data_IF_103905738792
#
_entry.id   IF_103905738792
#
_cell.length_a   1.000
_cell.length_b   1.000
_cell.length_c   1.000
_cell.angle_alpha   90.00
_cell.angle_beta   90.00
_cell.angle_gamma   90.00
#
_symmetry.space_group_name_H-M   'P 1'
#
loop_
_entity.id
_entity.type
_entity.pdbx_description
1 polymer ?
#
# COMPACT_ATOMS: atom_id res chain seq x y z
N UNK A 1 -22.21 25.51 -12.88
CA UNK A 1 -21.14 24.48 -13.26
C UNK A 1 -20.49 24.02 -11.91
N UNK A 2 -20.69 23.77 -10.50
CA UNK A 2 -21.18 23.78 -9.24
C UNK A 2 -19.77 23.40 -8.75
N UNK A 3 -18.93 24.52 -7.47
CA UNK A 3 -18.12 24.00 -7.13
C UNK A 3 -18.07 22.98 -5.78
N UNK A 4 -19.32 22.51 -5.56
CA UNK A 4 -19.61 21.64 -4.93
C UNK A 4 -19.38 20.37 -6.10
N UNK A 5 -19.65 19.82 -7.24
CA UNK A 5 -19.30 18.92 -8.00
C UNK A 5 -17.89 18.76 -8.27
N UNK A 6 -17.38 19.91 -8.34
CA UNK A 6 -15.70 19.73 -7.59
C UNK A 6 -15.10 19.26 -6.72
N UNK A 7 -15.53 19.37 -5.79
CA UNK A 7 -14.93 19.52 -4.52
C UNK A 7 -15.47 17.60 -4.08
N UNK A 8 -16.86 17.16 -4.53
CA UNK A 8 -17.26 15.94 -4.67
C UNK A 8 -16.70 15.09 -5.66
N UNK A 9 -16.32 16.04 -6.51
CA UNK A 9 -15.43 14.64 -7.30
C UNK A 9 -13.82 14.22 -6.84
N UNK A 10 -13.22 15.33 -6.56
CA UNK A 10 -12.13 15.27 -5.87
C UNK A 10 -11.87 14.31 -4.90
N UNK A 11 -12.90 14.78 -3.23
CA UNK A 11 -13.00 13.69 -2.82
C UNK A 11 -13.56 12.04 -3.27
N UNK A 12 -14.38 12.12 -3.90
CA UNK A 12 -14.49 10.89 -4.70
C UNK A 12 -13.32 10.35 -5.63
N UNK A 13 -12.57 11.05 -6.27
CA UNK A 13 -11.25 10.63 -6.49
C UNK A 13 -9.96 10.46 -5.35
N UNK A 14 -10.15 10.79 -4.55
CA UNK A 14 -9.00 10.90 -3.46
C UNK A 14 -9.22 9.24 -2.42
N UNK A 15 -10.83 9.09 -2.57
CA UNK A 15 -11.42 8.12 -1.98
C UNK A 15 -11.40 6.84 -2.93
N UNK A 16 -11.35 7.33 -4.02
CA UNK A 16 -11.40 5.70 -5.16
C UNK A 16 -10.04 5.83 -5.39
N UNK A 17 -8.97 6.04 -4.64
CA UNK A 17 -7.01 6.10 -4.94
C UNK A 17 -6.89 4.69 -3.97
N UNK A 18 -5.72 4.56 -4.29
CA UNK A 18 -4.86 3.50 -3.81
C UNK A 18 -4.95 3.90 -1.97
N UNK A 19 -5.18 2.96 -0.58
CA UNK A 19 -4.91 3.10 0.43
C UNK A 19 -3.80 3.80 0.35
N UNK A 20 -3.58 5.11 1.33
CA UNK A 20 -2.89 5.91 1.50
C UNK A 20 -1.99 5.01 2.35
N UNK A 21 -2.44 3.78 3.35
CA UNK A 21 -1.28 2.84 3.88
C UNK A 21 -0.42 2.17 3.07
N UNK A 22 -1.37 1.51 1.76
CA UNK A 22 -0.36 1.26 0.92
C UNK A 22 0.42 1.56 -0.06
N UNK A 23 0.25 3.00 -0.44
CA UNK A 23 1.02 3.44 -0.63
C UNK A 23 2.43 4.30 0.09
N UNK A 24 2.16 4.37 1.27
CA UNK A 24 3.56 4.36 2.75
C UNK A 24 4.26 2.83 2.66
N UNK A 25 3.07 1.97 2.70
CA UNK A 25 4.06 0.54 2.93
C UNK A 25 4.99 0.44 1.60
N UNK A 26 4.30 0.90 0.14
CA UNK A 26 5.14 0.38 -1.14
C UNK A 26 6.44 1.26 -0.70
N UNK A 27 6.39 2.67 -0.41
CA UNK A 27 7.42 3.57 -0.21
C UNK A 27 8.77 2.70 0.64
N UNK A 28 8.12 2.52 2.14
CA UNK A 28 8.86 1.53 3.04
C UNK A 28 9.54 0.06 2.25
N UNK A 29 8.74 -0.68 2.07
CA UNK A 29 9.48 -1.82 1.08
C UNK A 29 10.72 -0.79 0.32
N UNK A 30 10.41 -0.08 -0.79
CA UNK A 30 11.20 0.39 -1.65
C UNK A 30 12.62 0.89 -1.14
N UNK A 31 12.53 1.16 0.13
CA UNK A 31 13.57 2.00 0.61
C UNK A 31 14.43 0.81 1.47
N UNK A 32 13.62 -0.22 2.15
CA UNK A 32 14.24 -1.23 2.48
C UNK A 32 14.59 -2.25 1.39
N UNK A 33 14.74 -2.37 0.24
CA UNK A 33 14.79 -3.06 -0.09
C UNK A 33 16.38 -2.25 -1.24
N UNK A 34 16.15 -0.79 -1.31
CA UNK A 34 17.39 0.04 -1.94
C UNK A 34 18.77 -0.17 -0.31
N UNK A 35 18.43 -0.24 0.63
CA UNK A 35 19.10 -0.49 1.92
C UNK A 35 19.94 -2.25 1.70
N UNK A 36 18.70 -2.89 1.60
CA UNK A 36 19.15 -4.27 1.65
C UNK A 36 20.23 -4.69 0.10
N UNK A 37 19.84 -3.92 -1.12
CA UNK A 37 20.47 -3.92 -2.13
C UNK A 37 22.47 -3.13 -1.37
N UNK A 38 22.01 -1.97 -0.85
CA UNK A 38 23.48 -1.48 -0.49
C UNK A 38 24.62 -2.16 0.51
N UNK A 39 23.36 -3.14 1.63
CA UNK A 39 24.00 -4.32 2.39
C UNK A 39 24.89 -5.39 1.83
N UNK A 40 23.52 -5.56 0.78
CA UNK A 40 24.56 -6.98 -0.01
C UNK A 40 25.61 -6.90 -0.40
N UNK A 41 26.16 -5.83 -0.83
CA UNK A 41 27.50 -5.09 -1.38
C UNK A 41 28.51 -5.11 -0.82
N UNK A 42 27.54 -5.07 0.79
CA UNK A 42 28.91 -4.93 1.84
C UNK A 42 29.35 -6.24 2.53
N UNK A 43 30.43 -7.07 2.83
CA UNK A 43 30.69 -8.40 2.94
C UNK A 43 31.23 -8.48 4.32
N UNK A 44 30.46 -7.59 5.14
CA UNK A 44 30.93 -7.34 6.89
C UNK A 44 29.48 -8.45 7.59
N UNK A 45 30.34 -9.14 8.32
CA UNK A 45 29.21 -9.87 9.37
C UNK A 45 28.48 -9.32 9.90
N UNK A 46 28.69 -7.83 10.39
CA UNK A 46 27.62 -6.81 10.76
C UNK A 46 26.51 -7.13 9.44
N UNK A 47 27.04 -7.03 8.74
CA UNK A 47 26.04 -6.43 7.56
C UNK A 47 25.10 -7.27 7.24
N UNK A 48 25.39 -8.95 7.31
CA UNK A 48 24.40 -9.90 7.36
C UNK A 48 23.32 -10.01 8.43
N UNK A 49 23.87 -9.33 9.71
CA UNK A 49 22.32 -9.75 10.94
C UNK A 49 21.72 -8.50 10.25
N UNK A 50 22.15 -7.29 9.97
CA UNK A 50 21.33 -6.09 9.51
C UNK A 50 20.32 -6.78 8.23
N UNK A 51 20.55 -7.24 7.41
CA UNK A 51 19.94 -7.97 6.13
C UNK A 51 19.02 -8.55 6.93
N UNK A 52 19.17 -9.75 7.53
CA UNK A 52 18.52 -10.87 8.00
C UNK A 52 17.00 -9.93 8.72
N UNK A 53 17.45 -8.67 9.09
CA UNK A 53 16.37 -8.43 10.33
C UNK A 53 15.40 -7.26 8.66
N UNK A 54 16.33 -6.99 7.92
CA UNK A 54 15.85 -5.96 6.71
C UNK A 54 14.65 -6.90 5.91
N UNK A 55 15.27 -7.97 5.91
CA UNK A 55 14.17 -9.41 5.47
C UNK A 55 13.04 -9.54 5.66
N UNK A 56 12.97 -10.03 7.38
CA UNK A 56 11.70 -10.20 7.94
C UNK A 56 11.23 -9.16 8.01
N UNK A 57 11.49 -7.84 8.25
CA UNK A 57 10.74 -6.63 8.18
C UNK A 57 9.96 -6.09 7.16
N UNK A 58 10.64 -6.47 5.44
CA UNK A 58 10.31 -6.83 4.39
C UNK A 58 8.93 -7.75 4.21
N UNK A 59 9.01 -8.92 4.72
CA UNK A 59 8.01 -9.62 4.72
C UNK A 59 6.92 -9.08 5.58
N UNK A 60 7.29 -8.89 6.81
CA UNK A 60 6.04 -8.35 7.38
C UNK A 60 5.28 -7.33 7.13
N UNK A 61 6.02 -6.26 6.01
CA UNK A 61 5.57 -5.12 5.52
C UNK A 61 4.16 -5.84 4.03
N UNK A 62 5.12 -6.37 3.70
CA UNK A 62 4.96 -7.09 1.88
C UNK A 62 3.16 -8.08 2.78
N UNK A 63 3.24 -8.50 3.83
CA UNK A 63 1.89 -9.37 4.46
C UNK A 63 1.12 -8.24 4.81
N UNK A 64 1.75 -7.09 5.77
CA UNK A 64 0.87 -5.97 5.56
C UNK A 64 -0.05 -5.42 4.19
N UNK A 65 0.90 -5.21 3.47
CA UNK A 65 -0.05 -4.78 2.04
C UNK A 65 -1.10 -6.18 1.50
N UNK A 66 -0.64 -6.93 1.77
CA UNK A 66 -1.60 -8.29 1.00
C UNK A 66 -2.77 -7.99 1.82
N UNK A 67 -2.64 -7.82 3.30
CA UNK A 67 -4.19 -7.67 4.01
C UNK A 67 -4.63 -6.91 3.55
N UNK A 68 -4.11 -5.26 3.55
CA UNK A 68 -4.84 -4.19 3.41
C UNK A 68 -5.34 -4.09 1.71
N UNK A 69 -4.08 -4.74 0.90
CA UNK A 69 -5.06 -4.60 -0.61
C UNK A 69 -6.35 -5.58 -0.74
N UNK A 70 -6.21 -6.79 0.46
CA UNK A 70 -7.38 -7.73 0.23
C UNK A 70 -8.73 -6.92 1.13
N UNK A 71 -8.52 -6.23 1.85
CA UNK A 71 -9.57 -5.45 2.87
C UNK A 71 -10.20 -4.55 1.74
N UNK A 72 -9.18 -3.71 1.16
CA UNK A 72 -9.77 -2.77 0.27
C UNK A 72 -10.32 -3.03 -1.54
N UNK A 73 -9.97 -4.25 -1.56
CA UNK A 73 -10.68 -5.13 -2.62
C UNK A 73 -12.52 -5.37 -2.16
N UNK A 74 -12.62 -6.25 -0.80
CA UNK A 74 -13.41 -6.77 -0.35
C UNK A 74 -14.19 -5.19 -0.30
N UNK A 75 -13.87 -4.29 0.28
CA UNK A 75 -14.78 -2.80 0.59
C UNK A 75 -15.05 -2.23 -0.47
N UNK A 76 -14.64 -2.22 -1.98
CA UNK A 76 -14.60 -2.18 -3.12
C UNK A 76 -15.68 -2.71 -3.90
N UNK A 77 -15.51 -3.89 -4.03
CA UNK A 77 -16.75 -5.26 -4.38
C UNK A 77 -17.90 -5.29 -3.74
N UNK A 78 -17.62 -4.54 -2.02
CA UNK A 78 -19.04 -4.60 -1.58
C UNK A 78 -20.23 -3.10 -2.12
N UNK A 79 -19.28 -2.02 -2.37
CA UNK A 79 -19.75 -1.04 -2.84
C UNK A 79 -20.13 -0.95 -4.33
N UNK A 80 -19.26 -1.90 -4.89
CA UNK A 80 -20.02 -1.54 -6.76
C UNK A 80 -21.42 -2.74 -6.49
N UNK A 81 -21.18 -3.73 -5.04
CA UNK A 81 -23.01 -4.46 -5.53
C UNK A 81 -23.74 -3.68 -4.46
N UNK A 82 -23.58 -2.80 -3.64
CA UNK A 82 -24.63 -1.89 -2.89
C UNK A 82 -24.98 -0.77 -4.27
N UNK A 83 -24.03 -0.25 -4.72
CA UNK A 83 -24.28 0.55 -6.25
C UNK A 83 -25.57 -0.38 -7.37
N UNK A 84 -25.04 -1.12 -7.64
CA UNK A 84 -26.01 -2.44 -8.70
C UNK A 84 -27.32 -2.14 -8.06
N UNK A 85 -27.19 -2.61 -6.55
CA UNK A 85 -28.68 -2.77 -6.28
C UNK A 85 -29.74 -1.67 -6.22
N UNK A 86 -28.96 0.01 -5.78
CA UNK A 86 -29.51 1.18 -5.74
C UNK A 86 -29.87 1.41 -6.85
N UNK A 87 -29.37 1.39 -8.54
CA UNK A 87 -29.50 1.65 -9.78
C UNK A 87 -30.88 0.85 -10.63
N UNK A 88 -31.18 -0.25 -9.95
CA UNK A 88 -32.39 -1.16 -9.97
C UNK A 88 -33.47 -0.45 -9.00
#
# INVERSE_FOLDING_TARGET
IDLVDEAAAKLKMEITSKPIELDEIDRAVLKLEMEKLSLKNDTDKAAKARLTKLETDLETLKQKQKELAEQWQHEKGLMTRIRSIKEE
#
